data_IF_870145801892
#
_entry.id   IF_870145801892
#
_cell.length_a   1.000
_cell.length_b   1.000
_cell.length_c   1.000
_cell.angle_alpha   90.00
_cell.angle_beta   90.00
_cell.angle_gamma   90.00
#
_symmetry.space_group_name_H-M   'P 1'
#
loop_
_entity.id
_entity.type
_entity.pdbx_description
1 polymer ?
#
# COMPACT_ATOMS: atom_id res chain seq x y z
N UNK A 1 19.66 8.23 -14.10
CA UNK A 1 18.83 8.18 -13.09
C UNK A 1 18.68 6.53 -12.40
N UNK A 2 19.09 7.21 -11.17
CA UNK A 2 19.00 5.62 -10.63
C UNK A 2 17.78 5.17 -9.97
N UNK A 3 17.23 4.11 -10.80
CA UNK A 3 16.35 3.32 -10.36
C UNK A 3 15.85 2.67 -9.10
N UNK A 4 14.97 3.47 -8.54
CA UNK A 4 14.29 3.03 -7.14
C UNK A 4 14.34 1.74 -7.29
N UNK A 5 14.64 1.15 -6.19
CA UNK A 5 14.90 -0.22 -5.91
C UNK A 5 13.75 -0.71 -5.10
N UNK A 6 12.10 -1.14 -5.82
CA UNK A 6 11.74 -0.97 -5.12
C UNK A 6 11.09 -2.25 -3.84
N UNK A 7 12.18 -2.57 -3.83
CA UNK A 7 12.47 -4.07 -2.99
C UNK A 7 12.82 -3.09 -1.69
N UNK A 8 13.26 -2.35 -1.37
CA UNK A 8 13.51 -2.03 -0.08
C UNK A 8 12.74 -2.29 1.05
N UNK A 9 13.44 -3.35 2.39
CA UNK A 9 13.04 -3.59 3.37
C UNK A 9 11.98 -2.76 4.06
N UNK A 10 10.94 -2.78 5.19
CA UNK A 10 10.28 -1.51 5.02
C UNK A 10 11.16 -1.13 6.57
N UNK A 11 12.39 -1.25 7.07
CA UNK A 11 13.48 -1.15 7.94
C UNK A 11 14.59 -0.01 7.12
N UNK A 12 14.32 0.08 5.56
CA UNK A 12 15.35 1.08 4.98
C UNK A 12 14.59 1.98 4.48
N UNK A 13 12.86 2.10 4.12
CA UNK A 13 12.19 3.08 3.83
C UNK A 13 12.21 4.16 5.30
N UNK A 14 12.46 3.78 6.42
CA UNK A 14 12.17 4.49 7.89
C UNK A 14 13.64 4.92 8.09
N UNK A 15 14.52 4.02 7.27
CA UNK A 15 16.10 4.80 7.75
C UNK A 15 16.21 6.35 6.85
N UNK A 16 15.37 6.41 5.94
CA UNK A 16 15.30 8.01 5.54
C UNK A 16 14.17 9.23 5.85
N UNK A 17 14.09 9.15 6.60
CA UNK A 17 13.11 9.91 7.60
C UNK A 17 14.22 10.49 8.94
N UNK A 18 14.40 11.69 8.84
CA UNK A 18 14.59 11.77 9.93
C UNK A 18 13.63 12.87 10.56
N UNK A 19 13.24 11.94 12.00
CA UNK A 19 11.94 12.32 13.07
C UNK A 19 12.23 13.63 14.27
N UNK A 20 13.87 13.81 13.83
CA UNK A 20 14.08 14.96 14.53
C UNK A 20 14.54 14.99 15.93
N UNK A 21 14.13 15.48 17.72
CA UNK A 21 13.92 15.51 18.61
C UNK A 21 12.67 13.99 18.93
N UNK A 22 12.00 13.59 18.47
CA UNK A 22 11.20 12.32 17.97
C UNK A 22 11.53 10.89 17.86
N UNK A 23 12.62 10.97 17.30
CA UNK A 23 13.35 9.56 16.96
C UNK A 23 13.23 8.75 17.64
N UNK A 24 13.82 9.11 19.25
CA UNK A 24 13.54 7.79 20.30
C UNK A 24 12.34 7.26 20.55
N UNK A 25 11.58 7.97 20.63
CA UNK A 25 10.06 7.67 20.74
C UNK A 25 9.52 7.33 19.51
N UNK A 26 10.08 7.62 18.41
CA UNK A 26 9.45 7.04 17.01
C UNK A 26 9.80 5.24 17.13
N UNK A 27 11.48 5.24 17.34
CA UNK A 27 11.62 3.92 17.28
C UNK A 27 10.87 2.68 18.76
N UNK A 28 10.70 3.66 19.85
CA UNK A 28 10.58 2.97 20.79
C UNK A 28 9.02 2.23 19.83
N UNK A 29 8.26 3.29 19.62
CA UNK A 29 6.70 2.82 19.11
C UNK A 29 7.20 1.89 17.83
N UNK A 30 7.94 2.25 17.14
CA UNK A 30 8.00 1.11 15.70
C UNK A 30 8.28 -0.15 16.17
N UNK A 31 9.43 -0.76 17.25
CA UNK A 31 9.78 -1.72 17.83
C UNK A 31 8.81 -2.70 18.55
N UNK A 32 7.96 -1.14 19.16
CA UNK A 32 6.94 -2.22 20.41
C UNK A 32 5.49 -1.90 19.56
N UNK A 33 5.44 -1.90 18.39
CA UNK A 33 4.03 -1.79 17.32
C UNK A 33 4.66 -3.15 16.51
N UNK A 34 5.91 -3.11 16.00
CA UNK A 34 6.05 -4.26 15.53
C UNK A 34 6.07 -5.89 16.38
N UNK A 35 6.41 -5.74 17.48
CA UNK A 35 6.28 -6.91 18.63
C UNK A 35 4.83 -7.19 18.68
N UNK A 36 4.03 -6.24 18.98
CA UNK A 36 2.62 -6.78 19.04
C UNK A 36 1.67 -7.22 18.14
N UNK A 37 2.12 -6.48 16.87
CA UNK A 37 1.58 -6.73 15.45
C UNK A 37 1.68 -8.58 15.14
N UNK A 38 3.42 -8.74 15.50
CA UNK A 38 3.80 -10.13 15.24
C UNK A 38 3.03 -11.24 16.58
N UNK A 39 2.71 -10.66 17.40
CA UNK A 39 2.02 -11.63 19.05
C UNK A 39 0.47 -11.84 18.74
N UNK A 40 0.34 -11.19 17.27
CA UNK A 40 -1.22 -11.36 17.40
C UNK A 40 -1.60 -12.94 16.48
N UNK A 41 -2.71 -13.40 16.87
CA UNK A 41 -2.84 -14.65 16.27
C UNK A 41 -3.68 -14.81 14.83
N UNK A 42 -4.41 -13.41 14.61
CA UNK A 42 -4.82 -13.16 13.53
C UNK A 42 -4.14 -12.70 12.03
N UNK A 43 -3.59 -14.00 11.98
CA UNK A 43 -2.46 -14.15 10.62
C UNK A 43 -2.07 -15.87 10.57
N UNK A 44 -1.90 -15.53 9.29
CA UNK A 44 -1.47 -17.09 8.78
C UNK A 44 -2.59 -17.11 7.40
N UNK A 45 -2.21 -18.37 7.02
CA UNK A 45 -2.80 -18.89 5.16
C UNK A 45 -4.23 -19.14 5.71
N UNK A 46 -4.77 -18.85 4.48
CA UNK A 46 -6.06 -19.35 3.88
C UNK A 46 -6.82 -20.42 4.24
N UNK A 47 -7.14 -21.12 5.24
CA UNK A 47 -7.56 -22.33 5.60
C UNK A 47 -9.26 -22.84 5.31
N UNK A 48 -9.63 -23.50 4.82
CA UNK A 48 -10.88 -24.52 4.62
C UNK A 48 -11.12 -25.28 5.50
N UNK A 49 -12.26 -25.56 5.72
CA UNK A 49 -12.82 -26.77 6.18
C UNK A 49 -13.37 -27.68 5.52
N UNK A 50 -13.80 -28.73 6.04
CA UNK A 50 -13.98 -30.15 4.78
C UNK A 50 -15.46 -30.01 4.01
N UNK A 51 -15.80 -28.64 4.32
CA UNK A 51 -17.50 -28.10 3.49
C UNK A 51 -16.97 -27.28 2.89
N UNK A 52 -15.48 -26.70 2.74
CA UNK A 52 -15.21 -25.26 1.75
C UNK A 52 -15.71 -23.77 2.50
N UNK A 53 -16.51 -24.12 3.68
CA UNK A 53 -16.36 -22.85 4.46
C UNK A 53 -14.92 -22.66 4.74
N UNK A 54 -14.69 -20.77 4.97
CA UNK A 54 -13.23 -20.64 5.61
C UNK A 54 -13.26 -20.81 7.05
N UNK A 55 -12.45 -21.31 7.45
CA UNK A 55 -12.41 -22.22 9.21
C UNK A 55 -12.83 -20.54 9.60
N UNK A 56 -13.53 -21.28 11.41
CA UNK A 56 -14.54 -20.92 12.16
C UNK A 56 -13.65 -19.81 13.22
N UNK A 57 -12.20 -20.68 12.92
CA UNK A 57 -10.94 -19.78 13.74
C UNK A 57 -10.71 -18.98 13.09
N UNK A 58 -10.80 -18.05 11.98
CA UNK A 58 -10.25 -17.33 11.05
C UNK A 58 -11.48 -16.25 11.48
N UNK A 59 -12.50 -16.56 10.81
CA UNK A 59 -13.78 -15.70 11.47
C UNK A 59 -13.49 -15.03 13.16
N UNK A 60 -13.56 -16.19 13.92
CA UNK A 60 -13.45 -15.82 15.32
C UNK A 60 -12.64 -14.83 15.61
N UNK A 61 -10.82 -15.03 14.91
CA UNK A 61 -10.15 -13.90 15.13
C UNK A 61 -10.51 -12.74 14.25
N UNK A 62 -10.85 -12.81 13.07
CA UNK A 62 -11.55 -11.56 12.13
C UNK A 62 -12.46 -10.55 12.92
N UNK A 63 -13.36 -11.37 13.84
CA UNK A 63 -14.16 -10.71 14.48
C UNK A 63 -14.39 -10.00 15.61
N UNK A 64 -12.93 -10.88 16.22
CA UNK A 64 -12.15 -10.29 17.49
C UNK A 64 -11.76 -8.98 18.01
N UNK A 65 -11.44 -9.01 16.49
CA UNK A 65 -9.59 -8.15 16.11
C UNK A 65 -10.68 -7.17 15.09
N UNK A 66 -11.08 -7.35 14.48
CA UNK A 66 -11.54 -6.01 13.23
C UNK A 66 -10.89 -6.43 11.93
N UNK A 67 -9.60 -7.52 11.95
CA UNK A 67 -8.87 -7.77 10.78
C UNK A 67 -8.66 -8.94 10.86
N UNK A 68 -7.83 -9.72 9.71
CA UNK A 68 -7.00 -10.76 9.61
C UNK A 68 -6.30 -10.64 8.37
N UNK A 69 -4.54 -10.57 8.70
CA UNK A 69 -3.87 -10.74 7.68
C UNK A 69 -3.51 -12.27 7.16
N UNK A 70 -3.75 -12.57 5.98
CA UNK A 70 -3.78 -13.71 4.94
C UNK A 70 -2.25 -13.66 4.50
N UNK A 71 -1.55 -14.50 4.74
CA UNK A 71 0.29 -15.22 4.05
C UNK A 71 -0.06 -15.80 2.86
N UNK A 72 0.77 -15.65 2.00
CA UNK A 72 1.21 -16.75 0.88
C UNK A 72 -0.22 -16.67 0.14
N UNK A 73 -1.36 -15.70 -0.01
CA UNK A 73 -2.09 -15.76 -1.10
C UNK A 73 -1.90 -15.04 -2.34
N UNK A 74 -0.67 -14.54 -2.26
CA UNK A 74 -0.09 -14.00 -3.81
C UNK A 74 1.33 -14.59 -3.90
N UNK A 75 1.43 -15.74 -4.87
CA UNK A 75 2.57 -15.92 -5.12
C UNK A 75 3.68 -15.02 -5.61
N UNK A 76 5.33 -15.85 -5.80
CA UNK A 76 6.01 -14.87 -5.71
C UNK A 76 5.75 -14.39 -7.93
N UNK A 77 5.56 -15.92 -8.28
CA UNK A 77 5.29 -15.16 -9.74
C UNK A 77 4.15 -13.92 -10.16
N UNK A 78 3.03 -14.68 -9.65
CA UNK A 78 1.68 -12.80 -9.39
C UNK A 78 2.44 -11.71 -9.34
N UNK A 79 2.79 -11.76 -8.06
CA UNK A 79 3.78 -10.74 -7.56
C UNK A 79 4.47 -9.79 -8.32
N UNK A 80 5.51 -10.61 -9.53
CA UNK A 80 6.74 -10.51 -10.39
C UNK A 80 5.78 -9.45 -11.49
N UNK A 81 4.43 -10.16 -11.85
CA UNK A 81 3.46 -9.66 -13.07
C UNK A 81 2.90 -8.68 -12.66
N UNK A 82 2.55 -8.25 -11.38
CA UNK A 82 2.13 -7.09 -10.80
C UNK A 82 3.08 -5.93 -10.48
N UNK A 83 4.36 -6.34 -10.23
CA UNK A 83 5.58 -5.75 -10.32
C UNK A 83 5.48 -4.29 -11.51
N UNK A 84 6.08 -5.93 -12.53
CA UNK A 84 5.32 -5.26 -14.40
C UNK A 84 4.81 -4.13 -14.77
N UNK A 85 3.62 -4.87 -14.37
CA UNK A 85 2.09 -3.92 -15.24
C UNK A 85 2.25 -2.65 -14.17
N UNK A 86 2.58 -2.82 -12.81
CA UNK A 86 2.43 -1.71 -11.84
C UNK A 86 3.87 -0.47 -12.45
N UNK A 87 5.14 -1.10 -12.62
CA UNK A 87 6.02 -0.48 -13.37
C UNK A 87 6.33 0.35 -14.59
N UNK A 88 5.23 -0.38 -15.51
CA UNK A 88 4.65 0.11 -17.18
C UNK A 88 3.64 1.15 -16.80
N UNK A 89 2.43 0.93 -15.68
CA UNK A 89 1.81 1.99 -15.38
C UNK A 89 2.15 3.61 -14.94
N UNK A 90 3.19 3.09 -13.90
CA UNK A 90 4.41 4.55 -13.67
C UNK A 90 5.13 4.90 -14.52
N UNK A 91 5.27 3.96 -15.51
CA UNK A 91 6.67 4.89 -16.78
C UNK A 91 5.20 5.57 -17.98
N UNK A 92 4.00 5.32 -17.97
CA UNK A 92 3.02 5.96 -18.10
C UNK A 92 2.02 7.27 -17.96
N UNK A 93 2.40 7.05 -16.22
CA UNK A 93 1.91 8.19 -15.66
C UNK A 93 2.18 9.68 -15.88
N UNK A 94 1.14 10.63 -15.89
CA UNK A 94 1.02 11.96 -16.33
C UNK A 94 2.69 12.40 -15.33
N UNK A 95 3.44 13.28 -16.10
CA UNK A 95 4.68 13.78 -15.45
C UNK A 95 4.25 14.91 -14.42
N UNK A 96 3.43 15.70 -14.37
CA UNK A 96 2.78 16.34 -13.07
C UNK A 96 1.53 16.69 -12.80
N UNK A 97 1.02 16.84 -11.93
CA UNK A 97 -0.25 17.30 -11.43
C UNK A 97 -0.88 17.95 -12.58
N UNK A 98 -1.91 17.39 -13.32
CA UNK A 98 -2.75 17.89 -14.35
C UNK A 98 -2.08 17.88 -15.87
N UNK A 99 -0.85 16.87 -15.79
CA UNK A 99 -0.29 17.12 -17.13
C UNK A 99 -0.95 16.12 -17.98
N UNK A 100 -1.39 15.95 -19.24
CA UNK A 100 -1.68 15.47 -20.17
C UNK A 100 -1.25 14.21 -20.83
N UNK A 101 0.11 14.54 -20.41
CA UNK A 101 1.17 13.92 -21.43
C UNK A 101 2.35 13.06 -20.01
N UNK A 102 2.77 12.11 -20.46
CA UNK A 102 3.91 11.16 -20.15
C UNK A 102 5.59 11.72 -19.92
N UNK A 103 6.32 11.05 -19.05
CA UNK A 103 7.69 11.78 -18.96
C UNK A 103 8.25 11.36 -20.54
N UNK A 104 7.58 10.55 -21.42
CA UNK A 104 8.02 10.63 -23.03
C UNK A 104 7.71 11.74 -23.50
N UNK A 105 6.48 13.10 -23.25
CA UNK A 105 5.75 13.28 -24.20
C UNK A 105 4.27 12.75 -24.81
N UNK A 106 3.98 11.06 -24.52
CA UNK A 106 2.72 10.72 -24.65
C UNK A 106 1.76 10.77 -23.99
N UNK A 107 0.66 10.95 -24.65
CA UNK A 107 -0.70 10.81 -23.97
C UNK A 107 -0.20 9.79 -22.66
N UNK A 108 -0.65 10.63 -21.51
CA UNK A 108 -0.42 9.87 -19.98
C UNK A 108 -1.62 8.97 -19.93
N UNK A 109 -1.60 7.81 -19.06
CA UNK A 109 -2.40 6.75 -19.17
C UNK A 109 -3.65 7.09 -18.60
N UNK A 110 -4.48 7.22 -18.98
CA UNK A 110 -5.99 7.23 -18.41
C UNK A 110 -6.44 9.02 -18.74
N UNK A 111 -5.72 9.42 -19.87
CA UNK A 111 -6.06 10.65 -20.00
C UNK A 111 -7.20 11.17 -21.11
N UNK A 112 -7.86 9.95 -21.55
CA UNK A 112 -9.12 10.12 -22.34
C UNK A 112 -10.14 9.07 -21.82
N UNK A 113 -10.00 8.79 -20.39
CA UNK A 113 -11.20 8.19 -19.52
C UNK A 113 -11.60 9.78 -18.77
N UNK A 114 -13.27 9.25 -18.24
CA UNK A 114 -13.56 10.35 -17.49
C UNK A 114 -13.19 9.92 -15.47
N UNK A 115 -12.25 10.82 -15.28
CA UNK A 115 -11.54 10.72 -13.92
C UNK A 115 -10.34 10.45 -14.28
N UNK A 116 -9.60 10.73 -12.75
CA UNK A 116 -8.11 10.26 -13.00
C UNK A 116 -7.70 8.60 -12.61
N UNK A 117 -6.72 8.27 -13.63
CA UNK A 117 -6.43 7.19 -13.25
C UNK A 117 -4.95 7.69 -12.32
N UNK A 118 -4.24 8.55 -11.86
CA UNK A 118 -3.53 8.70 -11.15
C UNK A 118 -3.30 10.11 -10.08
N UNK A 119 -3.75 9.93 -8.70
CA UNK A 119 -3.67 10.78 -7.95
C UNK A 119 -2.23 11.16 -7.48
N UNK A 120 -1.68 12.80 -7.76
CA UNK A 120 -0.54 13.37 -6.92
C UNK A 120 -0.82 13.61 -5.72
N UNK A 121 0.19 13.97 -5.06
CA UNK A 121 0.08 14.93 -3.81
C UNK A 121 1.73 15.33 -3.32
N UNK A 122 1.40 16.60 -2.52
CA UNK A 122 2.80 16.75 -2.34
C UNK A 122 3.86 15.42 -1.63
N UNK A 123 4.89 15.65 -1.75
CA UNK A 123 5.61 14.50 -0.56
C UNK A 123 5.16 14.63 0.76
N UNK A 124 4.75 12.95 1.28
CA UNK A 124 4.73 12.92 2.91
C UNK A 124 5.86 13.23 3.84
N UNK A 125 6.12 14.30 4.35
CA UNK A 125 7.28 13.91 5.37
C UNK A 125 6.90 13.45 6.37
N UNK A 126 5.78 12.92 6.77
CA UNK A 126 5.72 11.51 7.89
C UNK A 126 4.73 10.34 7.12
N UNK A 127 5.81 9.36 6.71
CA UNK A 127 5.36 8.17 6.27
C UNK A 127 3.95 7.27 7.22
N UNK A 128 4.66 7.51 8.32
CA UNK A 128 2.94 6.69 9.67
C UNK A 128 2.15 7.48 9.60
N UNK A 129 1.98 8.61 9.04
CA UNK A 129 0.84 9.46 9.47
C UNK A 129 0.63 10.33 10.69
N UNK A 130 1.61 10.73 10.92
CA UNK A 130 1.26 11.28 12.46
C UNK A 130 0.90 12.64 12.99
N UNK A 131 1.17 13.67 11.18
CA UNK A 131 0.53 14.80 11.40
C UNK A 131 -0.60 15.11 11.01
N UNK A 132 -0.89 16.61 10.37
CA UNK A 132 -2.00 17.02 10.48
C UNK A 132 -3.24 16.33 9.39
N UNK A 133 -2.30 15.68 8.46
CA UNK A 133 -3.18 15.66 7.44
C UNK A 133 -3.82 14.07 7.73
N UNK A 134 -3.69 13.82 8.58
CA UNK A 134 -3.89 12.50 9.47
C UNK A 134 -5.37 12.70 10.76
N UNK A 135 -4.87 13.83 10.79
CA UNK A 135 -5.75 14.55 11.93
C UNK A 135 -5.41 14.02 13.32
N UNK A 136 -4.39 13.84 13.77
CA UNK A 136 -3.59 13.44 15.02
C UNK A 136 -3.91 11.83 15.61
N UNK A 137 -4.26 11.72 14.25
CA UNK A 137 -4.93 9.97 14.97
C UNK A 137 -3.60 9.12 15.23
N UNK A 138 -2.42 9.30 14.39
CA UNK A 138 -1.10 8.55 15.07
C UNK A 138 -0.90 9.02 16.50
N UNK A 139 -0.83 7.90 17.67
CA UNK A 139 -0.20 8.21 18.68
C UNK A 139 0.79 9.27 19.19
N UNK A 140 1.77 9.29 18.08
CA UNK A 140 3.32 9.90 18.57
C UNK A 140 3.10 11.16 17.58
N UNK A 141 2.48 11.92 18.37
CA UNK A 141 2.25 13.66 17.57
C UNK A 141 3.69 13.83 17.26
N UNK A 142 4.43 14.08 16.13
CA UNK A 142 5.54 14.69 15.84
C UNK A 142 5.31 16.20 14.54
N UNK A 143 6.39 17.01 14.55
CA UNK A 143 6.82 18.04 13.57
C UNK A 143 6.59 17.38 12.32
N UNK A 144 6.43 17.77 11.24
CA UNK A 144 6.40 17.59 9.84
C UNK A 144 8.04 17.85 9.39
N UNK A 145 8.49 16.24 9.04
CA UNK A 145 10.05 16.47 8.73
C UNK A 145 10.33 17.57 7.49
N UNK A 146 10.98 18.20 7.45
CA UNK A 146 11.07 19.53 6.33
C UNK A 146 11.44 18.50 5.20
N UNK A 147 11.04 18.91 3.97
CA UNK A 147 10.98 18.25 2.54
C UNK A 147 12.24 18.95 2.53
N UNK A 148 13.36 18.18 1.84
CA UNK A 148 14.65 18.47 0.87
C UNK A 148 14.11 19.52 -0.09
N UNK A 149 15.23 20.35 -0.50
CA UNK A 149 14.86 21.22 -1.91
C UNK A 149 14.67 20.53 -2.99
N UNK A 150 15.82 19.51 -3.13
CA UNK A 150 15.31 18.81 -4.50
C UNK A 150 14.50 17.50 -4.13
N UNK A 151 13.55 17.14 -3.12
CA UNK A 151 12.39 16.48 -3.78
C UNK A 151 11.48 17.34 -4.33
N UNK A 152 10.50 16.28 -5.12
CA UNK A 152 9.66 16.59 -6.37
C UNK A 152 8.69 17.64 -5.80
N UNK A 153 8.63 18.03 -6.30
CA UNK A 153 6.81 19.67 -5.80
C UNK A 153 5.68 18.20 -5.67
N UNK A 154 5.49 17.26 -6.42
CA UNK A 154 4.95 16.37 -6.74
C UNK A 154 4.98 14.82 -7.06
N UNK A 155 4.21 13.73 -6.21
CA UNK A 155 4.40 12.55 -6.06
C UNK A 155 3.32 12.12 -6.47
N UNK A 156 3.64 10.77 -6.91
CA UNK A 156 2.13 9.69 -7.46
C UNK A 156 1.85 8.76 -5.57
N UNK A 157 0.50 9.45 -4.82
CA UNK A 157 0.22 8.64 -4.06
C UNK A 157 -0.71 7.73 -4.19
N UNK A 158 -1.42 7.64 -5.32
CA UNK A 158 -2.01 6.29 -5.49
C UNK A 158 -2.64 6.06 -7.11
N UNK A 159 -2.71 5.32 -7.97
CA UNK A 159 -2.74 4.86 -8.99
C UNK A 159 -4.71 4.15 -8.57
N UNK A 160 -5.06 4.60 -9.21
CA UNK A 160 -6.58 4.35 -9.75
C UNK A 160 -6.47 4.03 -11.04
N UNK A 161 -8.21 2.66 -10.71
CA UNK A 161 -8.71 1.97 -12.33
C UNK A 161 -7.40 1.22 -12.47
N UNK A 162 -6.75 0.64 -11.58
CA UNK A 162 -5.20 -0.25 -12.07
C UNK A 162 -5.52 -1.26 -12.76
N UNK A 163 -7.02 -2.18 -12.54
CA UNK A 163 -7.96 -3.01 -12.84
C UNK A 163 -8.13 -3.02 -14.27
N UNK A 164 -8.27 -1.42 -15.22
CA UNK A 164 -8.37 -1.14 -16.49
C UNK A 164 -7.06 -1.14 -17.04
N UNK A 165 -5.73 -1.09 -16.43
CA UNK A 165 -4.39 -0.80 -17.21
C UNK A 165 -3.85 -2.02 -16.60
N UNK A 166 -3.78 -3.25 -16.05
CA UNK A 166 -3.09 -4.48 -15.56
C UNK A 166 -3.85 -5.44 -15.17
N UNK A 167 -3.45 -6.91 -16.33
CA UNK A 167 -3.99 -8.12 -16.20
C UNK A 167 -4.04 -8.61 -14.94
N UNK A 168 -2.43 -8.30 -14.65
CA UNK A 168 -1.73 -9.42 -12.94
C UNK A 168 -3.35 -8.34 -12.09
N UNK A 169 -3.17 -6.77 -11.95
CA UNK A 169 -4.12 -6.51 -10.98
C UNK A 169 -5.62 -7.08 -10.83
N UNK A 170 -6.06 -6.97 -11.94
CA UNK A 170 -7.54 -7.96 -12.43
C UNK A 170 -7.48 -9.01 -11.73
N UNK A 171 -6.12 -10.40 -12.46
CA UNK A 171 -6.71 -10.89 -12.14
C UNK A 171 -6.48 -11.39 -10.00
N UNK A 172 -5.76 -10.50 -9.85
CA UNK A 172 -5.55 -10.42 -8.52
C UNK A 172 -7.11 -9.84 -7.41
N UNK A 173 -7.89 -8.80 -8.38
CA UNK A 173 -9.04 -8.66 -7.43
C UNK A 173 -9.86 -9.82 -7.63
N UNK A 174 -9.85 -10.45 -8.85
CA UNK A 174 -10.45 -11.92 -9.05
C UNK A 174 -10.53 -13.00 -8.35
N UNK A 175 -8.86 -12.79 -7.25
CA UNK A 175 -8.61 -14.54 -7.03
C UNK A 175 -9.55 -14.71 -6.34
N UNK A 176 -9.66 -15.93 -6.53
CA UNK A 176 -10.71 -17.00 -5.86
C UNK A 176 -10.89 -17.20 -4.55
N UNK A 177 -9.94 -17.14 -3.81
CA UNK A 177 -9.46 -17.59 -1.81
C UNK A 177 -10.02 -16.10 -1.67
N UNK A 178 -9.38 -14.95 -2.19
CA UNK A 178 -9.99 -14.09 -2.00
C UNK A 178 -11.17 -13.37 -1.75
N UNK A 179 -12.07 -13.62 -3.18
CA UNK A 179 -13.63 -13.84 -3.39
C UNK A 179 -14.33 -14.34 -1.83
N UNK A 180 -14.04 -15.99 -1.79
CA UNK A 180 -14.35 -16.77 -0.81
C UNK A 180 -14.22 -15.84 0.27
N UNK A 181 -12.92 -15.15 0.79
CA UNK A 181 -13.08 -14.87 2.59
C UNK A 181 -13.84 -13.26 2.03
N UNK A 182 -14.09 -12.95 1.27
CA UNK A 182 -15.39 -11.68 1.24
C UNK A 182 -16.51 -12.24 1.24
N UNK A 183 -17.16 -12.91 0.53
CA UNK A 183 -18.37 -13.91 0.60
C UNK A 183 -18.45 -14.35 2.10
N UNK A 184 -17.73 -15.41 2.75
CA UNK A 184 -17.76 -15.54 4.14
C UNK A 184 -17.76 -14.35 5.16
N UNK A 185 -17.37 -13.36 5.00
CA UNK A 185 -17.28 -12.23 6.14
C UNK A 185 -18.49 -11.19 5.79
N UNK A 186 -18.91 -11.22 4.60
CA UNK A 186 -19.81 -10.07 4.53
C UNK A 186 -21.53 -11.09 4.10
N UNK A 187 -21.42 -12.46 4.01
CA UNK A 187 -22.75 -13.19 3.76
C UNK A 187 -22.59 -13.07 2.16
N UNK A 188 -23.61 -13.89 1.37
CA UNK A 188 -23.96 -14.01 0.24
C UNK A 188 -24.56 -13.33 -0.09
#
# INVERSE_FOLDING_TARGET
MASVDVNLPLDDVTALVDFGDDEAEMTRYQRDGTARALAMQNRGPIIYGPDGALSADILSEYWREGFYIFEGVVGAEERRDIEVDVAEILERAPIAKNASVDKHGRPALGSDCEGRSVRMTRPLSDPLGGTSANHGRHPVKMAEPIIPDEAPEWVIQLLLGTLQHSDACLRLYGHPDLLNVAAAVNGP
#
